data_IF_421698919187
#
_entry.id   IF_421698919187
#
_cell.length_a   1.000
_cell.length_b   1.000
_cell.length_c   1.000
_cell.angle_alpha   90.00
_cell.angle_beta   90.00
_cell.angle_gamma   90.00
#
_symmetry.space_group_name_H-M   'P 1'
#
loop_
_entity.id
_entity.type
_entity.pdbx_description
1 polymer ?
#
# COMPACT_ATOMS: atom_id res chain seq x y z
N UNK A 1 7.36 -19.04 -3.95
CA UNK A 1 6.63 -18.43 -2.42
C UNK A 1 6.19 -17.65 -2.62
N UNK A 2 5.15 -16.58 -2.53
CA UNK A 2 4.10 -15.46 -2.53
C UNK A 2 4.40 -14.31 -1.65
N UNK A 3 4.30 -14.96 -0.57
CA UNK A 3 4.60 -14.27 0.89
C UNK A 3 5.66 -15.28 1.82
N UNK A 4 6.52 -14.25 2.92
CA UNK A 4 6.97 -14.66 3.87
C UNK A 4 6.33 -15.55 5.13
N UNK A 5 5.68 -14.99 4.84
CA UNK A 5 4.41 -15.16 6.30
C UNK A 5 3.56 -16.84 5.86
N UNK A 6 3.31 -17.76 6.61
CA UNK A 6 2.42 -18.50 6.19
C UNK A 6 1.26 -18.65 6.74
N UNK A 7 0.27 -18.39 6.51
CA UNK A 7 -0.68 -18.37 7.28
C UNK A 7 -1.81 -20.16 7.50
N UNK A 8 -2.10 -20.33 8.50
CA UNK A 8 -2.58 -21.74 8.39
C UNK A 8 -4.18 -21.19 7.95
N UNK A 9 -4.46 -22.24 7.19
CA UNK A 9 -5.93 -22.45 6.65
C UNK A 9 -7.35 -22.49 7.59
N UNK A 10 -7.99 -21.77 7.67
CA UNK A 10 -9.06 -21.53 8.63
C UNK A 10 -10.32 -21.63 7.49
N UNK A 11 -11.52 -22.78 8.23
CA UNK A 11 -13.18 -22.69 7.83
C UNK A 11 -13.60 -21.25 7.84
N UNK A 12 -14.59 -20.77 6.53
CA UNK A 12 -14.86 -19.80 6.30
C UNK A 12 -15.99 -19.45 7.42
N UNK A 13 -16.43 -20.18 8.02
CA UNK A 13 -17.39 -20.16 9.46
C UNK A 13 -16.39 -19.73 10.86
N UNK A 14 -15.06 -20.24 11.03
CA UNK A 14 -14.17 -20.14 12.08
C UNK A 14 -13.90 -18.71 11.96
N UNK A 15 -13.68 -18.04 10.42
CA UNK A 15 -13.07 -16.58 10.25
C UNK A 15 -14.51 -15.71 10.40
N UNK A 16 -15.40 -16.00 10.06
CA UNK A 16 -17.19 -15.60 10.60
C UNK A 16 -16.94 -14.86 11.93
N UNK A 17 -17.14 -16.53 12.81
CA UNK A 17 -17.22 -16.19 13.84
C UNK A 17 -16.09 -15.57 14.59
N UNK A 18 -14.94 -14.96 14.32
CA UNK A 18 -14.08 -14.48 14.93
C UNK A 18 -14.39 -12.92 14.68
N UNK A 19 -14.39 -12.52 13.35
CA UNK A 19 -14.97 -11.24 12.68
C UNK A 19 -16.19 -10.87 13.85
N UNK A 20 -17.43 -11.45 13.70
CA UNK A 20 -18.29 -10.90 14.97
C UNK A 20 -17.89 -10.56 16.73
N UNK A 21 -17.17 -11.91 17.36
CA UNK A 21 -16.02 -11.38 18.20
C UNK A 21 -15.23 -10.25 18.76
N UNK A 22 -14.94 -9.86 17.29
CA UNK A 22 -13.89 -9.23 17.87
C UNK A 22 -14.76 -7.44 16.80
N UNK A 23 -15.74 -7.75 16.43
CA UNK A 23 -16.82 -6.23 16.26
C UNK A 23 -17.37 -5.84 17.58
N UNK A 24 -17.77 -6.93 18.21
CA UNK A 24 -18.39 -6.93 19.40
C UNK A 24 -17.37 -6.75 20.46
N UNK A 25 -15.93 -6.93 20.37
CA UNK A 25 -15.37 -6.50 21.32
C UNK A 25 -14.71 -4.78 20.39
N UNK A 26 -14.70 -4.37 19.52
CA UNK A 26 -14.75 -2.99 18.98
C UNK A 26 -13.04 -3.20 18.54
N UNK A 27 -12.50 -4.26 18.48
CA UNK A 27 -11.31 -4.24 18.38
C UNK A 27 -10.79 -4.17 17.16
N UNK A 28 -11.50 -4.45 16.11
CA UNK A 28 -11.46 -3.93 14.75
C UNK A 28 -12.64 -2.77 14.01
N UNK A 29 -12.24 -2.60 13.17
CA UNK A 29 -12.66 -0.98 12.24
C UNK A 29 -13.15 -1.50 11.33
N UNK A 30 -12.31 -2.38 10.77
CA UNK A 30 -12.68 -2.73 8.89
C UNK A 30 -11.74 -4.10 9.02
N UNK A 31 -12.73 -4.99 7.89
CA UNK A 31 -12.52 -6.13 7.39
C UNK A 31 -11.93 -5.76 6.35
N UNK A 32 -10.53 -6.28 5.68
CA UNK A 32 -9.02 -6.43 4.65
C UNK A 32 -9.26 -8.12 3.91
N UNK A 33 -10.19 -7.87 2.65
CA UNK A 33 -9.86 -9.50 1.96
C UNK A 33 -8.72 -8.81 0.95
N UNK A 34 -7.43 -9.93 1.45
CA UNK A 34 -6.50 -9.83 -0.16
C UNK A 34 -6.43 -11.26 -0.79
N UNK A 35 -7.32 -11.06 -1.99
CA UNK A 35 -6.84 -11.93 -2.94
C UNK A 35 -5.92 -12.74 -3.89
N UNK A 36 -5.84 -13.79 -3.77
CA UNK A 36 -4.65 -14.11 -4.85
C UNK A 36 -5.31 -14.41 -6.58
N UNK A 37 -5.12 -14.37 -7.39
CA UNK A 37 -5.32 -14.02 -8.48
C UNK A 37 -5.55 -15.77 -9.09
N UNK A 38 -7.05 -16.12 -9.33
CA UNK A 38 -7.23 -17.54 -10.22
C UNK A 38 -8.71 -17.24 -10.26
N UNK A 39 -9.12 -18.36 -11.63
CA UNK A 39 -10.19 -17.67 -12.22
C UNK A 39 -11.44 -17.47 -11.68
N UNK A 40 -11.74 -18.74 -10.28
CA UNK A 40 -13.19 -18.38 -9.11
C UNK A 40 -12.96 -17.27 -8.58
N UNK A 41 -11.91 -15.85 -8.44
CA UNK A 41 -11.50 -15.01 -7.16
C UNK A 41 -12.94 -14.74 -6.95
N UNK A 42 -13.47 -13.84 -8.14
CA UNK A 42 -14.45 -12.52 -8.00
C UNK A 42 -15.41 -13.54 -7.35
N UNK A 43 -15.77 -14.64 -7.67
CA UNK A 43 -16.94 -15.51 -6.72
C UNK A 43 -16.78 -15.65 -5.41
N UNK A 44 -15.53 -15.94 -5.00
CA UNK A 44 -15.55 -16.74 -3.47
C UNK A 44 -15.05 -15.14 -2.88
N UNK A 45 -14.62 -13.91 -3.58
CA UNK A 45 -14.76 -12.75 -2.76
C UNK A 45 -16.20 -12.13 -2.56
N UNK A 46 -17.24 -12.72 -3.47
CA UNK A 46 -19.01 -12.08 -3.29
C UNK A 46 -19.24 -12.74 -2.40
N UNK A 47 -19.17 -14.07 -2.23
CA UNK A 47 -19.63 -15.14 -1.52
C UNK A 47 -19.45 -14.26 -0.01
N UNK A 48 -17.84 -14.66 0.15
CA UNK A 48 -17.33 -13.97 1.71
C UNK A 48 -18.12 -12.17 2.06
N UNK A 49 -18.11 -11.59 1.07
CA UNK A 49 -18.32 -10.13 1.08
C UNK A 49 -19.80 -9.92 1.95
N UNK A 50 -20.89 -11.12 0.75
CA UNK A 50 -22.35 -11.11 1.64
C UNK A 50 -22.26 -11.95 2.56
N UNK A 51 -21.55 -13.00 3.12
CA UNK A 51 -21.60 -13.90 3.99
C UNK A 51 -21.14 -13.05 5.73
N UNK A 52 -19.78 -11.70 5.24
CA UNK A 52 -19.60 -11.15 6.30
C UNK A 52 -20.73 -9.71 6.61
N UNK A 53 -21.41 -9.60 5.22
CA UNK A 53 -22.46 -8.46 5.67
C UNK A 53 -23.91 -8.78 6.60
N UNK A 54 -23.90 -10.07 6.07
CA UNK A 54 -25.24 -11.17 6.91
C UNK A 54 -24.57 -11.20 8.30
N UNK A 55 -23.33 -10.92 8.79
CA UNK A 55 -23.09 -10.91 10.22
C UNK A 55 -23.21 -9.64 10.80
N UNK A 56 -22.24 -9.09 10.50
CA UNK A 56 -21.56 -7.61 11.03
C UNK A 56 -22.19 -6.50 9.84
N UNK A 57 -22.14 -5.41 10.59
CA UNK A 57 -22.23 -3.95 9.81
C UNK A 57 -20.48 -3.09 9.93
N UNK A 58 -19.67 -4.06 8.87
CA UNK A 58 -18.53 -3.38 9.21
C UNK A 58 -18.23 -3.15 7.62
N UNK A 59 -17.32 -2.17 7.53
CA UNK A 59 -16.38 -1.86 6.72
C UNK A 59 -15.74 -2.47 5.68
N UNK A 60 -15.38 -2.69 4.70
CA UNK A 60 -14.99 -4.43 3.92
C UNK A 60 -14.09 -3.38 2.77
N UNK A 61 -13.07 -3.68 2.98
CA UNK A 61 -11.95 -3.70 1.67
C UNK A 61 -11.86 -4.45 1.34
N UNK A 62 -11.33 -4.45 -0.84
CA UNK A 62 -10.65 -5.85 -1.21
C UNK A 62 -9.30 -5.31 -1.78
N UNK A 63 -8.40 -6.41 -1.74
CA UNK A 63 -6.79 -6.19 -2.69
C UNK A 63 -7.19 -7.13 -3.12
N UNK A 64 -6.95 -7.02 -4.71
CA UNK A 64 -6.89 -8.10 -5.70
C UNK A 64 -6.42 -7.75 -6.82
N UNK A 65 -5.74 -8.36 -7.96
CA UNK A 65 -5.80 -8.76 -9.38
C UNK A 65 -6.59 -7.57 -10.18
N UNK A 66 -5.81 -7.20 -11.08
CA UNK A 66 -7.32 -6.14 -11.89
C UNK A 66 -8.38 -7.68 -12.48
N UNK A 67 -9.81 -6.31 -12.11
CA UNK A 67 -11.33 -6.94 -12.51
C UNK A 67 -11.49 -6.01 -14.12
N UNK A 68 -12.59 -6.62 -14.18
CA UNK A 68 -13.24 -6.03 -15.91
C UNK A 68 -13.95 -5.04 -14.99
N UNK A 69 -14.24 -4.11 -15.78
CA UNK A 69 -15.64 -3.03 -15.31
C UNK A 69 -16.66 -3.39 -14.71
N UNK A 70 -17.13 -4.71 -15.13
CA UNK A 70 -18.37 -4.77 -14.63
C UNK A 70 -18.52 -5.88 -13.47
N UNK A 71 -17.10 -6.38 -13.13
CA UNK A 71 -16.85 -7.02 -12.08
C UNK A 71 -16.55 -6.28 -10.83
N UNK A 72 -15.91 -5.33 -11.22
CA UNK A 72 -15.29 -4.41 -10.37
C UNK A 72 -17.24 -3.74 -9.57
N UNK A 73 -17.59 -3.25 -10.63
CA UNK A 73 -19.46 -2.40 -10.53
C UNK A 73 -19.87 -3.73 -9.19
N UNK A 74 -19.72 -4.98 -9.70
CA UNK A 74 -20.71 -6.16 -8.85
C UNK A 74 -20.09 -5.64 -7.26
N UNK A 75 -18.59 -5.53 -7.30
CA UNK A 75 -18.22 -5.79 -5.21
C UNK A 75 -18.35 -4.37 -5.13
N UNK A 76 -18.85 -3.07 -5.64
CA UNK A 76 -19.17 -2.19 -5.14
C UNK A 76 -20.87 -2.47 -4.93
N UNK A 77 -21.57 -3.13 -5.85
CA UNK A 77 -22.91 -3.25 -5.03
C UNK A 77 -23.03 -4.33 -4.64
N UNK A 78 -21.88 -4.93 -4.12
CA UNK A 78 -22.19 -5.88 -3.36
C UNK A 78 -21.77 -5.15 -1.60
N UNK A 79 -21.52 -4.17 -1.82
CA UNK A 79 -21.04 -3.39 -0.54
C UNK A 79 -19.73 -3.20 0.14
N UNK A 80 -18.90 -3.63 -0.80
CA UNK A 80 -17.43 -3.22 -0.57
C UNK A 80 -17.23 -1.92 -0.53
N UNK A 81 -16.47 -0.98 0.83
CA UNK A 81 -16.33 0.02 0.49
C UNK A 81 -14.76 0.65 -0.02
N UNK A 82 -13.85 -0.33 -0.18
CA UNK A 82 -13.20 0.28 -0.77
C UNK A 82 -12.46 -0.89 -1.92
N UNK A 83 -11.27 -0.79 -2.75
CA UNK A 83 -10.66 -1.56 -3.80
C UNK A 83 -9.56 -1.41 -3.72
N UNK A 84 -8.21 -1.91 -3.39
CA UNK A 84 -6.91 -2.08 -3.72
C UNK A 84 -6.36 -2.87 -5.19
N UNK A 85 -5.89 -2.02 -5.78
CA UNK A 85 -5.70 -2.95 -7.38
C UNK A 85 -4.08 -2.53 -7.37
N UNK A 86 -2.87 -3.52 -7.05
CA UNK A 86 -1.35 -3.24 -6.91
C UNK A 86 -0.56 -2.78 -8.12
N UNK A 87 -0.42 -1.61 -8.32
CA UNK A 87 0.22 -1.31 -9.48
C UNK A 87 1.95 -1.80 -9.03
N UNK A 88 2.26 -2.04 -7.83
CA UNK A 88 3.77 -2.29 -7.56
C UNK A 88 4.98 -1.87 -7.97
N UNK A 89 5.10 -1.32 -8.79
CA UNK A 89 6.46 -0.66 -9.19
C UNK A 89 6.32 1.15 -9.71
N UNK A 90 7.24 1.94 -9.72
CA UNK A 90 6.84 2.87 -9.84
C UNK A 90 7.36 3.55 -11.69
N UNK A 91 7.69 2.69 -12.29
CA UNK A 91 7.90 2.69 -13.56
C UNK A 91 7.63 1.44 -14.51
N UNK A 92 7.20 1.53 -15.73
CA UNK A 92 6.64 0.42 -16.74
C UNK A 92 7.92 -0.56 -16.85
N UNK A 93 9.45 0.13 -17.26
CA UNK A 93 10.25 -1.20 -16.89
C UNK A 93 10.24 -1.74 -15.67
N UNK A 94 10.20 -1.40 -14.57
CA UNK A 94 10.19 -2.32 -13.51
C UNK A 94 9.12 -3.31 -13.30
N UNK A 95 7.97 -3.10 -13.36
CA UNK A 95 6.97 -3.24 -13.61
C UNK A 95 6.76 -4.31 -14.58
N UNK A 96 7.70 -4.26 -15.42
CA UNK A 96 7.72 -5.13 -16.50
C UNK A 96 8.74 -6.56 -16.34
N UNK A 97 9.51 -6.04 -15.24
CA UNK A 97 10.86 -6.80 -14.85
C UNK A 97 10.15 -7.72 -13.84
N UNK A 98 9.51 -7.15 -12.38
CA UNK A 98 8.54 -7.75 -11.24
C UNK A 98 7.19 -8.14 -11.61
N UNK A 99 6.73 -8.11 -12.26
CA UNK A 99 5.30 -8.29 -12.64
C UNK A 99 4.27 -8.58 -14.16
N UNK A 100 5.30 -8.21 -14.66
CA UNK A 100 5.05 -7.86 -16.30
C UNK A 100 5.26 -8.60 -17.06
N UNK A 101 5.29 -9.20 -18.66
CA UNK A 101 5.89 -9.77 -19.18
C UNK A 101 7.68 -10.70 -19.33
N UNK A 102 8.52 -9.68 -18.79
CA UNK A 102 9.85 -9.80 -18.77
C UNK A 102 9.44 -10.64 -17.03
N UNK A 103 8.65 -10.40 -16.29
CA UNK A 103 8.74 -11.37 -15.00
C UNK A 103 7.97 -13.15 -15.91
N UNK A 104 7.52 -13.06 -16.98
CA UNK A 104 6.45 -14.28 -17.27
C UNK A 104 5.41 -14.11 -16.58
N UNK A 105 4.83 -12.59 -16.35
CA UNK A 105 3.52 -12.10 -15.57
C UNK A 105 2.91 -12.06 -16.76
N UNK A 106 1.17 -12.12 -16.53
CA UNK A 106 0.06 -12.01 -17.46
C UNK A 106 -0.14 -10.47 -17.33
N UNK A 107 0.25 -9.51 -16.89
CA UNK A 107 -0.32 -8.41 -16.32
C UNK A 107 0.70 -7.16 -17.15
N UNK A 108 -0.10 -6.55 -17.49
CA UNK A 108 0.43 -5.11 -18.46
C UNK A 108 0.20 -4.03 -17.54
N UNK A 109 1.23 -3.11 -18.06
CA UNK A 109 1.54 -1.59 -16.85
C UNK A 109 -0.25 -0.62 -17.48
N UNK A 110 -0.01 -0.09 -18.97
CA UNK A 110 -1.37 0.49 -18.94
C UNK A 110 -2.53 0.03 -18.74
N UNK A 111 -2.91 -1.64 -18.73
CA UNK A 111 -3.79 -2.34 -18.34
C UNK A 111 -3.82 -2.05 -16.51
N UNK A 112 -3.16 -1.58 -16.04
CA UNK A 112 -2.89 -1.75 -14.28
C UNK A 112 -3.61 -0.61 -14.51
N UNK A 113 -2.84 0.16 -14.66
CA UNK A 113 -3.29 1.98 -14.33
C UNK A 113 -4.50 2.22 -15.41
N UNK A 114 -5.23 1.79 -16.08
CA UNK A 114 -6.70 1.97 -16.69
C UNK A 114 -7.29 1.44 -15.75
N UNK A 115 -7.41 0.41 -15.30
CA UNK A 115 -7.92 -0.43 -14.06
C UNK A 115 -8.02 0.53 -12.60
N UNK A 116 -7.05 1.38 -12.53
CA UNK A 116 -7.12 2.14 -11.66
C UNK A 116 -8.12 3.10 -11.78
N UNK A 117 -8.06 3.79 -12.76
CA UNK A 117 -9.06 4.69 -13.21
C UNK A 117 -10.29 4.72 -13.86
N UNK A 118 -10.40 3.62 -13.72
CA UNK A 118 -12.27 2.51 -14.08
C UNK A 118 -12.46 2.90 -12.48
N UNK A 119 -11.44 1.98 -11.41
CA UNK A 119 -12.23 1.73 -10.21
C UNK A 119 -12.45 2.99 -9.17
N UNK A 120 -11.51 4.36 -9.92
CA UNK A 120 -12.03 5.50 -9.42
C UNK A 120 -13.30 5.70 -10.24
N UNK A 121 -13.95 5.91 -11.01
CA UNK A 121 -15.09 6.04 -11.46
C UNK A 121 -16.36 5.33 -11.06
N UNK A 122 -15.71 3.97 -10.66
CA UNK A 122 -16.72 3.35 -10.02
C UNK A 122 -17.01 3.23 -8.52
N UNK A 123 -16.03 3.63 -7.52
CA UNK A 123 -15.86 3.63 -6.54
C UNK A 123 -15.57 4.89 -5.82
N UNK A 124 -15.36 5.95 -7.02
CA UNK A 124 -15.16 7.34 -6.44
C UNK A 124 -13.80 7.13 -5.79
N UNK A 125 -13.53 8.94 -5.92
CA UNK A 125 -11.88 9.38 -4.92
C UNK A 125 -12.08 8.94 -4.00
N UNK A 126 -11.02 8.40 -3.65
CA UNK A 126 -10.16 8.67 -1.88
C UNK A 126 -10.76 7.17 -1.76
N UNK A 127 -11.35 6.21 -2.91
CA UNK A 127 -12.55 4.53 -1.96
C UNK A 127 -11.11 3.86 -2.63
N UNK A 128 -10.30 4.16 -3.76
CA UNK A 128 -9.25 3.45 -4.59
C UNK A 128 -7.89 3.22 -4.17
N UNK A 129 -7.48 2.51 -3.80
CA UNK A 129 -5.96 1.96 -3.39
C UNK A 129 -4.76 1.11 -4.68
N UNK A 130 -3.96 1.42 -4.36
CA UNK A 130 -2.57 0.59 -5.04
C UNK A 130 -1.50 0.64 -3.84
N UNK A 131 -1.08 -0.21 -4.39
CA UNK A 131 0.61 -0.67 -3.78
C UNK A 131 1.51 -0.21 -4.83
N UNK A 132 2.56 0.23 -3.83
CA UNK A 132 4.25 0.93 -4.28
C UNK A 132 5.08 0.19 -3.78
N UNK A 133 6.09 -0.07 -4.27
CA UNK A 133 7.30 -1.34 -3.36
C UNK A 133 8.80 -0.13 -3.62
N UNK A 134 8.88 -0.13 -2.80
CA UNK A 134 10.18 0.94 -2.68
C UNK A 134 11.08 -0.21 -2.31
N UNK A 135 12.25 0.07 -3.63
CA UNK A 135 13.65 -0.69 -3.18
C UNK A 135 14.09 -1.50 -4.43
N UNK A 136 12.78 -1.62 -5.86
CA UNK A 136 12.94 -2.89 -6.73
C UNK A 136 14.14 -2.04 -7.86
N UNK A 137 14.72 -0.87 -7.54
CA UNK A 137 15.25 -0.09 -8.20
C UNK A 137 15.05 1.23 -9.04
N UNK A 138 13.85 1.81 -8.47
CA UNK A 138 13.31 3.26 -8.84
C UNK A 138 14.39 3.90 -8.09
N UNK A 139 14.44 5.08 -8.84
CA UNK A 139 15.17 6.47 -8.14
C UNK A 139 13.88 6.95 -6.86
N UNK A 140 14.10 7.95 -6.34
CA UNK A 140 13.17 8.68 -5.48
C UNK A 140 12.15 9.78 -6.17
N UNK A 141 12.62 10.33 -7.60
CA UNK A 141 11.75 11.25 -8.23
C UNK A 141 11.26 10.29 -8.77
N UNK A 142 11.38 8.81 -9.51
CA UNK A 142 10.08 8.12 -10.07
C UNK A 142 9.26 7.51 -9.64
N UNK A 143 9.58 7.44 -8.04
CA UNK A 143 8.70 6.59 -6.88
C UNK A 143 7.45 7.84 -6.58
N UNK A 144 8.36 9.53 -6.04
CA UNK A 144 7.65 10.67 -5.86
C UNK A 144 6.50 10.88 -7.20
N UNK A 145 7.17 10.87 -8.65
CA UNK A 145 6.10 11.57 -9.67
C UNK A 145 5.12 10.20 -9.47
N UNK A 146 5.02 9.13 -9.12
CA UNK A 146 4.12 7.45 -9.19
C UNK A 146 2.72 8.12 -8.82
N UNK A 147 3.90 8.55 -6.97
CA UNK A 147 2.56 8.80 -5.99
C UNK A 147 2.12 9.76 -6.63
N UNK A 148 2.93 11.22 -7.28
CA UNK A 148 1.93 12.29 -7.47
C UNK A 148 0.87 11.84 -8.51
N UNK A 149 1.00 10.96 -9.23
CA UNK A 149 0.21 10.16 -10.29
C UNK A 149 -0.95 10.11 -9.39
N UNK A 150 -0.60 9.39 -8.36
CA UNK A 150 -2.01 8.51 -7.87
C UNK A 150 -2.69 9.90 -7.25
N UNK A 151 -1.97 10.39 -6.37
CA UNK A 151 -2.89 11.46 -5.94
C UNK A 151 -3.65 12.15 -7.18
N UNK A 152 -3.18 12.78 -7.94
CA UNK A 152 -4.08 13.51 -9.06
C UNK A 152 -5.22 12.61 -9.45
N UNK A 153 -5.39 11.41 -9.54
CA UNK A 153 -6.24 10.46 -10.05
C UNK A 153 -7.26 10.15 -8.73
N UNK A 154 -6.59 10.50 -7.47
CA UNK A 154 -7.81 9.86 -6.63
C UNK A 154 -7.32 9.02 -5.87
N UNK A 155 -6.67 8.75 -6.11
CA UNK A 155 -6.29 6.72 -5.86
C UNK A 155 -5.24 6.75 -4.49
N UNK A 156 -5.24 6.62 -3.64
CA UNK A 156 -4.32 6.70 -2.44
C UNK A 156 -3.24 5.26 -2.61
N UNK A 157 -1.90 5.64 -2.72
CA UNK A 157 -0.75 4.84 -2.93
C UNK A 157 -0.51 4.87 -1.48
N UNK A 158 -0.19 3.23 -1.55
CA UNK A 158 0.35 2.35 0.13
C UNK A 158 1.50 1.92 -0.36
N UNK A 159 2.47 2.58 0.78
CA UNK A 159 3.75 2.72 0.18
C UNK A 159 4.28 1.15 1.38
N UNK A 160 5.49 0.10 0.70
CA UNK A 160 5.56 -0.62 1.19
C UNK A 160 7.34 -1.09 0.73
N UNK A 161 8.10 -1.44 1.73
CA UNK A 161 9.78 -1.83 1.78
C UNK A 161 9.30 -3.19 0.93
N UNK A 162 10.60 -2.74 -0.01
CA UNK A 162 10.63 -4.17 -0.44
C UNK A 162 11.42 -5.43 0.26
N UNK A 163 11.03 -6.39 0.24
CA UNK A 163 11.69 -7.83 1.27
C UNK A 163 11.66 -8.62 0.68
N UNK A 164 13.32 -9.16 0.39
CA UNK A 164 13.77 -10.05 -0.58
C UNK A 164 12.61 -12.00 0.37
N UNK A 165 12.48 -12.67 -0.90
CA UNK A 165 12.14 -14.12 -0.27
C UNK A 165 12.62 -14.68 -0.83
N UNK A 166 13.49 -16.08 -0.01
CA UNK A 166 14.56 -17.14 -0.57
C UNK A 166 13.27 -17.72 -1.33
N UNK A 167 14.23 -18.07 -2.35
CA UNK A 167 13.65 -19.20 -3.79
C UNK A 167 13.15 -18.59 -5.09
N UNK A 168 12.97 -17.08 -4.74
CA UNK A 168 12.56 -16.22 -5.44
C UNK A 168 13.70 -15.57 -6.48
N UNK A 169 13.20 -14.94 -7.90
CA UNK A 169 13.66 -14.17 -8.39
C UNK A 169 14.93 -13.24 -7.98
N UNK A 170 14.08 -12.00 -6.60
CA UNK A 170 14.77 -11.16 -6.31
C UNK A 170 15.03 -11.53 -5.02
N UNK A 171 15.72 -12.59 -4.64
CA UNK A 171 16.02 -12.85 -3.38
C UNK A 171 17.40 -12.41 -2.62
N UNK A 172 18.09 -11.94 -3.78
CA UNK A 172 19.68 -11.64 -3.60
C UNK A 172 19.23 -9.82 -3.58
N UNK A 173 18.45 -9.14 -3.89
CA UNK A 173 17.93 -8.20 -3.70
C UNK A 173 17.86 -7.51 -2.61
N UNK A 174 18.88 -6.19 -2.10
CA UNK A 174 18.82 -5.43 -0.90
C UNK A 174 17.31 -4.56 -1.09
N UNK A 175 17.05 -4.79 0.32
CA UNK A 175 15.93 -3.56 1.15
C UNK A 175 16.20 -2.34 0.94
N UNK A 176 15.42 -1.47 0.79
CA UNK A 176 15.93 -0.27 0.51
C UNK A 176 16.36 0.42 2.01
N UNK A 177 17.48 1.22 1.63
CA UNK A 177 17.91 1.82 2.91
C UNK A 177 16.92 2.79 4.20
N UNK A 178 16.71 2.85 5.18
CA UNK A 178 15.73 3.28 5.98
C UNK A 178 16.06 4.78 5.46
N UNK A 179 17.53 5.56 5.33
CA UNK A 179 17.41 6.96 5.20
C UNK A 179 16.31 7.32 4.02
N UNK A 180 16.07 6.16 2.96
CA UNK A 180 15.76 6.79 1.88
C UNK A 180 14.08 6.22 1.83
N UNK A 181 13.75 5.36 2.61
CA UNK A 181 12.55 5.00 3.11
C UNK A 181 11.82 5.69 3.59
N UNK A 182 12.43 6.58 4.61
CA UNK A 182 12.32 7.53 5.57
C UNK A 182 11.66 9.02 4.68
N UNK A 183 12.97 9.53 3.82
CA UNK A 183 12.34 10.58 3.02
C UNK A 183 11.07 10.54 1.33
N UNK A 184 10.86 8.95 1.36
CA UNK A 184 10.02 8.66 0.56
C UNK A 184 8.37 8.68 1.49
N UNK A 185 8.39 8.09 2.92
CA UNK A 185 7.45 8.15 3.66
C UNK A 185 6.77 9.77 3.95
N UNK A 186 8.09 10.86 4.23
CA UNK A 186 7.58 12.40 4.40
C UNK A 186 6.86 12.96 3.10
N UNK A 187 8.16 12.72 1.72
CA UNK A 187 7.34 13.48 0.65
C UNK A 187 5.84 12.69 0.03
N UNK A 188 5.49 11.23 0.84
CA UNK A 188 4.00 10.72 0.66
C UNK A 188 3.34 11.25 1.17
N UNK A 189 3.47 10.91 2.37
CA UNK A 189 2.43 12.27 3.75
C UNK A 189 2.25 13.90 2.87
N UNK A 190 2.99 14.48 2.39
CA UNK A 190 3.13 15.80 2.19
C UNK A 190 2.58 16.02 0.82
N UNK A 191 2.34 15.08 -0.36
CA UNK A 191 1.86 14.60 -1.46
C UNK A 191 0.16 14.40 -1.04
N UNK A 192 0.31 12.98 -0.20
CA UNK A 192 -1.53 12.94 0.27
C UNK A 192 -1.68 13.70 0.80
N UNK A 193 -1.62 14.56 1.74
CA UNK A 193 -2.78 15.54 2.50
C UNK A 193 -2.36 16.72 1.79
N UNK A 194 -2.13 16.91 0.23
CA UNK A 194 -2.01 18.39 -0.47
C UNK A 194 -1.18 19.49 0.17
N UNK A 195 -0.44 18.93 1.28
CA UNK A 195 0.62 20.05 1.43
C UNK A 195 1.61 20.32 0.64
N UNK A 196 2.18 19.71 -0.44
CA UNK A 196 2.96 19.79 -1.28
C UNK A 196 2.74 19.20 -2.89
N UNK A 197 3.29 19.85 -3.67
CA UNK A 197 3.07 19.22 -4.99
C UNK A 197 4.65 18.57 -5.74
N UNK A 198 4.49 17.71 -6.43
CA UNK A 198 6.07 17.15 -6.69
C UNK A 198 6.49 18.12 -7.81
N UNK A 199 6.37 18.81 -7.92
CA UNK A 199 6.88 19.95 -8.90
C UNK A 199 7.75 21.05 -8.48
N UNK A 200 7.25 20.72 -7.01
CA UNK A 200 7.91 21.98 -6.05
C UNK A 200 9.23 21.38 -4.86
N UNK A 201 9.58 19.97 -5.20
CA UNK A 201 10.43 19.04 -4.92
C UNK A 201 11.43 19.35 -5.42
N UNK A 202 12.61 18.94 -4.92
CA UNK A 202 13.98 19.19 -5.69
C UNK A 202 14.69 17.95 -5.40
N UNK A 203 15.73 17.40 -6.81
CA UNK A 203 16.30 16.16 -6.99
C UNK A 203 17.28 16.76 -7.23
N UNK A 204 18.19 15.62 -6.95
CA UNK A 204 20.00 15.63 -7.32
C UNK A 204 19.86 14.85 -8.38
N UNK A 205 21.11 14.45 -9.36
CA UNK A 205 21.41 14.15 -10.68
C UNK A 205 21.00 12.68 -10.56
N UNK A 206 21.17 12.23 -9.61
CA UNK A 206 20.68 10.65 -9.62
C UNK A 206 19.18 10.28 -9.02
N UNK A 207 18.32 11.59 -9.02
CA UNK A 207 17.24 11.31 -8.76
C UNK A 207 16.75 11.45 -6.90
N UNK A 208 17.64 11.47 -6.59
CA UNK A 208 17.65 11.54 -4.82
C UNK A 208 17.28 12.58 -4.62
N UNK A 209 16.01 12.73 -3.53
CA UNK A 209 15.38 13.91 -2.92
C UNK A 209 16.43 15.04 -2.11
N UNK A 210 16.29 16.28 -2.15
CA UNK A 210 17.09 16.85 -1.64
C UNK A 210 16.47 18.36 -0.95
N UNK A 211 15.29 18.24 -1.30
CA UNK A 211 14.25 19.61 -1.29
C UNK A 211 12.92 18.90 -1.01
N UNK A 212 12.06 18.76 -0.27
CA UNK A 212 10.51 18.90 0.12
C UNK A 212 9.81 19.86 -0.35
N UNK A 213 10.11 20.72 -0.98
CA UNK A 213 8.81 21.80 -0.93
C UNK A 213 8.30 22.40 0.12
N UNK A 214 8.80 21.99 1.45
CA UNK A 214 7.97 22.60 2.21
C UNK A 214 9.42 23.32 3.07
N UNK A 215 9.26 24.15 4.26
CA UNK A 215 9.75 25.59 5.08
C UNK A 215 10.40 23.83 5.96
N UNK A 216 11.61 24.25 6.69
CA UNK A 216 12.41 23.26 7.57
C UNK A 216 11.60 23.34 8.88
N UNK A 217 11.11 24.24 9.40
CA UNK A 217 9.77 24.21 10.57
C UNK A 217 8.90 23.29 9.70
N UNK A 218 8.13 23.08 8.70
CA UNK A 218 7.13 22.94 8.00
C UNK A 218 7.48 20.97 8.63
N UNK A 219 8.65 20.80 7.50
CA UNK A 219 9.02 19.43 7.59
C UNK A 219 9.57 19.46 9.13
N UNK A 220 9.70 19.73 10.41
CA UNK A 220 10.53 19.51 11.57
C UNK A 220 8.84 18.85 12.09
N UNK A 221 7.59 19.80 11.69
CA UNK A 221 6.61 19.76 12.33
C UNK A 221 5.77 18.26 12.10
N UNK A 222 6.11 17.87 10.63
CA UNK A 222 5.32 16.73 10.44
C UNK A 222 6.60 15.53 10.80
N UNK A 223 7.75 15.63 10.72
CA UNK A 223 8.35 14.65 11.42
C UNK A 223 8.18 14.20 12.54
N UNK A 224 8.27 15.15 13.71
CA UNK A 224 7.38 15.12 15.12
C UNK A 224 6.15 14.58 15.18
N UNK A 225 5.11 14.97 15.04
CA UNK A 225 3.81 14.59 14.61
C UNK A 225 3.89 13.39 13.90
N UNK A 226 4.81 12.07 13.57
CA UNK A 226 5.36 10.90 13.92
C UNK A 226 4.11 10.34 12.32
N UNK A 227 3.28 10.70 12.24
CA UNK A 227 2.26 10.21 11.17
C UNK A 227 2.71 9.80 9.62
N UNK A 228 3.71 10.17 9.08
CA UNK A 228 5.00 9.74 8.10
C UNK A 228 5.10 8.55 8.13
N UNK A 229 5.33 8.15 9.07
CA UNK A 229 5.82 6.33 9.23
C UNK A 229 4.86 5.40 9.83
N UNK A 230 3.52 6.00 10.02
CA UNK A 230 2.75 4.77 10.12
C UNK A 230 2.62 4.09 9.13
N UNK A 231 1.99 2.93 9.08
CA UNK A 231 1.18 1.89 7.62
C UNK A 231 0.34 3.04 7.26
N UNK A 232 0.89 2.91 6.02
CA UNK A 232 0.14 3.73 4.74
C UNK A 232 -0.74 2.68 4.31
N UNK A 233 -2.11 3.30 3.96
CA UNK A 233 -2.95 1.72 4.09
C UNK A 233 -4.55 2.71 4.32
N UNK A 234 -5.61 2.36 4.09
CA UNK A 234 -7.13 2.63 4.30
C UNK A 234 -7.10 3.19 6.03
N UNK A 235 -8.49 3.91 6.12
CA UNK A 235 -8.36 4.37 7.19
C UNK A 235 -8.37 3.15 8.67
N UNK A 236 -7.21 3.91 9.58
CA UNK A 236 -7.34 2.63 10.53
C UNK A 236 -6.34 1.49 10.19
N UNK A 237 -5.73 1.41 9.26
CA UNK A 237 -4.94 0.55 8.95
C UNK A 237 -3.77 0.39 9.49
N UNK A 238 -3.66 -0.70 10.49
CA UNK A 238 -2.86 -0.72 11.71
C UNK A 238 -1.77 -2.34 11.22
N UNK A 239 -2.25 -2.23 10.16
CA UNK A 239 -1.39 -4.27 9.72
C UNK A 239 0.37 -4.00 10.15
N UNK A 240 0.57 -4.90 11.00
CA UNK A 240 1.69 -5.31 11.96
C UNK A 240 2.84 -5.92 10.68
N UNK A 241 4.00 -5.55 10.97
CA UNK A 241 5.06 -6.58 10.55
C UNK A 241 4.88 -6.76 8.95
N UNK A 242 4.21 -6.41 7.84
CA UNK A 242 4.47 -6.50 6.47
C UNK A 242 5.52 -6.75 5.89
N UNK A 243 6.45 -5.62 5.88
CA UNK A 243 7.74 -5.64 5.32
C UNK A 243 8.54 -5.85 6.27
N UNK A 244 8.13 -6.10 7.31
CA UNK A 244 9.32 -5.80 8.84
C UNK A 244 9.63 -7.29 9.54
N UNK A 245 10.39 -7.82 10.43
CA UNK A 245 10.48 -8.83 11.05
C UNK A 245 10.32 -8.62 12.38
N UNK A 246 9.53 -9.48 13.22
CA UNK A 246 9.38 -8.91 14.70
C UNK A 246 10.81 -8.90 15.41
N UNK A 247 11.31 -7.51 15.97
CA UNK A 247 12.40 -7.36 16.25
C UNK A 247 13.59 -7.00 15.35
N UNK A 248 13.67 -6.41 13.92
CA UNK A 248 14.02 -5.71 13.34
C UNK A 248 14.04 -4.26 13.11
N UNK A 249 14.25 -3.55 11.93
CA UNK A 249 13.94 -2.23 11.86
C UNK A 249 12.58 -2.06 11.38
N UNK A 250 11.86 -1.25 11.96
CA UNK A 250 10.55 -1.48 11.42
C UNK A 250 10.58 -0.16 10.25
N UNK A 251 10.05 -0.51 9.11
CA UNK A 251 9.92 0.15 8.17
C UNK A 251 8.58 1.63 7.94
N UNK A 252 7.16 0.70 8.13
CA UNK A 252 6.32 1.35 8.75
C UNK A 252 6.26 1.01 10.63
N UNK A 253 5.76 1.66 11.02
CA UNK A 253 4.75 1.74 12.44
C UNK A 253 3.27 1.39 12.56
N UNK A 254 3.11 -0.02 12.85
CA UNK A 254 1.43 -0.15 13.08
C UNK A 254 0.71 0.68 13.93
N UNK A 255 1.19 1.44 14.99
CA UNK A 255 0.90 2.63 15.66
C UNK A 255 1.80 3.35 15.85
N UNK A 256 1.23 4.82 16.09
CA UNK A 256 2.16 6.13 16.42
C UNK A 256 3.69 5.43 17.10
N UNK A 257 4.59 6.24 16.26
CA UNK A 257 6.16 5.79 16.66
C UNK A 257 6.07 6.63 18.36
N UNK A 258 6.60 6.21 18.94
CA UNK A 258 7.20 6.60 20.57
C UNK A 258 8.30 7.68 20.25
N UNK A 259 8.41 9.04 21.13
CA UNK A 259 9.25 9.78 20.86
C UNK A 259 10.96 9.69 20.67
N UNK A 260 11.22 8.31 21.71
CA UNK A 260 12.71 7.87 20.84
C UNK A 260 12.69 7.49 19.53
N UNK A 261 11.93 6.70 19.09
CA UNK A 261 12.11 6.05 17.63
C UNK A 261 11.68 6.97 16.81
N UNK A 262 10.61 8.71 16.93
CA UNK A 262 10.88 9.94 16.04
C UNK A 262 12.45 10.21 16.27
N UNK A 263 13.01 10.60 17.21
CA UNK A 263 14.29 11.15 17.21
C UNK A 263 15.26 10.24 16.64
N UNK A 264 15.17 8.92 16.45
CA UNK A 264 16.11 8.18 15.52
C UNK A 264 15.53 8.46 13.98
N UNK A 265 14.63 8.60 13.96
CA UNK A 265 14.06 8.67 12.14
C UNK A 265 14.24 10.16 12.10
N UNK A 266 14.28 10.88 12.63
CA UNK A 266 15.04 11.88 12.56
C UNK A 266 16.62 12.13 12.00
N UNK A 267 17.12 11.17 12.75
CA UNK A 267 18.60 11.09 12.59
C UNK A 267 19.04 10.19 11.05
N UNK A 268 18.01 9.41 10.72
CA UNK A 268 18.20 8.58 9.71
C UNK A 268 18.22 9.32 8.31
N UNK A 269 16.68 10.45 8.21
CA UNK A 269 16.45 11.51 7.25
C UNK A 269 17.82 11.94 6.70
N UNK A 270 18.55 12.30 7.37
CA UNK A 270 19.48 13.47 7.34
C UNK A 270 21.33 12.64 7.14
N UNK A 271 21.43 11.35 7.32
CA UNK A 271 22.42 10.74 7.21
C UNK A 271 22.93 10.10 6.05
#
# INVERSE_FOLDING_TARGET
MLSRVTWPPFLTEQVLSRIEDAVKKESIKRVCIQALNYPTVLKDILSLVNAIRLRVAMPISISCQPLQPKETQELMEAGVDRIGVPLDAATEELFNKVKGPLAGGPYLWEEQRETLKEAVRIFGKGRVSTHLIVGLGETEKEMIETVQWCVNLGVYPGLFAFTPVSGTALENQPQPSLNQYRRLQIAHYLLTKGMVRCENMRFDGNGRLIDFGVSTEQMWKVIRDGSPFVTSGCPNCNRPYYNERPGGPLYNYPRQPLPEEIAEIGKQIFS
#
